data_IF_941237551970
#
_entry.id   IF_941237551970
#
_cell.length_a   1.000
_cell.length_b   1.000
_cell.length_c   1.000
_cell.angle_alpha   90.00
_cell.angle_beta   90.00
_cell.angle_gamma   90.00
#
_symmetry.space_group_name_H-M   'P 1'
#
loop_
_entity.id
_entity.type
_entity.pdbx_description
1 polymer ?
#
# COMPACT_ATOMS: atom_id res chain seq x y z
N UNK A 1 22.05 2.84 21.65
CA UNK A 1 22.80 1.93 20.52
C UNK A 1 21.98 1.00 20.22
N UNK A 2 21.30 -0.03 20.49
CA UNK A 2 20.51 -1.08 20.27
C UNK A 2 19.49 -1.29 19.51
N UNK A 3 18.88 -0.17 19.58
CA UNK A 3 17.41 -0.27 18.45
C UNK A 3 17.83 -0.03 17.05
N UNK A 4 18.87 0.61 16.48
CA UNK A 4 19.42 0.87 15.16
C UNK A 4 20.11 -0.94 14.57
N UNK A 5 20.59 -1.87 15.53
CA UNK A 5 20.92 -3.15 15.32
C UNK A 5 19.86 -3.66 15.39
N UNK A 6 18.64 -3.78 16.14
CA UNK A 6 17.52 -4.51 15.87
C UNK A 6 16.45 -4.29 14.64
N UNK A 7 16.32 -2.87 14.32
CA UNK A 7 16.25 -2.74 13.07
C UNK A 7 16.59 -3.23 11.93
N UNK A 8 18.11 -2.89 11.87
CA UNK A 8 18.74 -3.58 10.71
C UNK A 8 19.04 -5.41 10.42
N UNK A 9 18.96 -5.80 11.63
CA UNK A 9 18.23 -7.14 11.65
C UNK A 9 17.17 -8.11 11.35
N UNK A 10 16.27 -7.04 11.66
CA UNK A 10 14.81 -7.00 11.26
C UNK A 10 14.61 -6.67 9.41
N UNK A 11 15.06 -5.43 9.10
CA UNK A 11 15.25 -5.48 7.53
C UNK A 11 15.71 -6.56 7.13
N UNK A 12 16.89 -7.31 7.11
CA UNK A 12 17.40 -8.09 6.75
C UNK A 12 17.37 -9.79 6.60
N UNK A 13 16.26 -10.00 7.59
CA UNK A 13 15.59 -11.17 7.83
C UNK A 13 14.34 -11.11 7.01
N UNK A 14 13.91 -10.06 6.73
CA UNK A 14 12.89 -9.48 5.67
C UNK A 14 13.22 -9.38 4.01
N UNK A 15 14.20 -8.85 3.76
CA UNK A 15 14.98 -9.10 2.36
C UNK A 15 15.06 -10.82 2.10
N UNK A 16 15.91 -11.07 2.78
CA UNK A 16 16.29 -12.88 2.83
C UNK A 16 14.82 -13.58 2.84
N UNK A 17 13.72 -13.32 3.29
CA UNK A 17 12.20 -13.95 3.13
C UNK A 17 11.63 -13.59 1.83
N UNK A 18 11.69 -12.34 1.23
CA UNK A 18 11.29 -11.78 0.14
C UNK A 18 12.07 -12.76 -0.79
N UNK A 19 13.56 -12.59 -1.00
CA UNK A 19 14.20 -13.19 -1.98
C UNK A 19 14.14 -14.53 -1.75
N UNK A 20 13.97 -15.64 -1.11
CA UNK A 20 13.67 -16.54 -1.05
C UNK A 20 11.79 -17.18 -1.36
N UNK A 21 11.18 -16.16 -1.59
CA UNK A 21 9.96 -16.61 -1.65
C UNK A 21 10.03 -16.29 -3.51
N UNK A 22 10.63 -15.27 -4.11
CA UNK A 22 11.49 -14.71 -5.50
C UNK A 22 11.82 -16.28 -6.12
N UNK A 23 12.79 -16.44 -5.36
CA UNK A 23 13.72 -18.39 -5.56
C UNK A 23 12.65 -19.02 -5.61
N UNK A 24 11.50 -19.18 -4.77
CA UNK A 24 10.38 -20.47 -4.86
C UNK A 24 9.49 -20.22 -5.87
N UNK A 25 8.79 -18.78 -6.20
CA UNK A 25 7.95 -18.44 -7.60
C UNK A 25 8.82 -18.82 -8.79
N UNK A 26 10.13 -18.23 -8.76
CA UNK A 26 11.27 -19.04 -10.25
C UNK A 26 11.12 -20.30 -10.03
N UNK A 27 11.26 -21.18 -9.15
CA UNK A 27 11.40 -22.63 -9.08
C UNK A 27 10.26 -23.09 -9.63
N UNK A 28 9.36 -22.79 -9.22
CA UNK A 28 7.68 -23.16 -9.65
C UNK A 28 7.00 -23.45 -11.14
N UNK A 29 8.65 -22.25 -11.81
CA UNK A 29 8.20 -22.22 -13.36
C UNK A 29 9.17 -22.86 -13.85
N UNK A 30 10.11 -23.52 -13.65
CA UNK A 30 11.16 -24.60 -14.67
C UNK A 30 10.28 -25.76 -14.82
N UNK A 31 9.65 -26.17 -15.24
CA UNK A 31 9.23 -27.60 -15.95
C UNK A 31 10.12 -28.15 -16.48
N UNK A 32 10.36 -29.71 -16.70
CA UNK A 32 11.33 -29.91 -17.36
C UNK A 32 11.53 -30.66 -19.24
N UNK A 33 11.95 -30.64 -19.67
CA UNK A 33 12.35 -30.91 -21.06
C UNK A 33 11.86 -32.75 -21.65
N UNK A 34 11.39 -32.48 -22.09
CA UNK A 34 10.84 -34.07 -23.19
C UNK A 34 10.29 -33.47 -24.70
N UNK A 35 10.60 -34.02 -25.38
CA UNK A 35 10.59 -34.53 -26.79
C UNK A 35 10.51 -33.95 -28.01
N UNK A 36 10.88 -34.23 -29.21
CA UNK A 36 11.06 -33.47 -30.47
C UNK A 36 9.41 -32.98 -30.71
N UNK A 37 8.43 -33.51 -30.84
CA UNK A 37 6.86 -33.31 -31.03
C UNK A 37 6.58 -31.59 -30.11
N UNK A 38 7.33 -31.39 -29.00
CA UNK A 38 7.47 -29.90 -28.40
C UNK A 38 8.52 -29.39 -29.33
N UNK A 39 9.41 -29.35 -30.08
CA UNK A 39 10.33 -28.61 -30.83
C UNK A 39 9.12 -27.81 -31.92
N UNK A 40 8.58 -28.86 -32.60
CA UNK A 40 7.66 -28.21 -33.37
C UNK A 40 7.00 -27.40 -33.17
N UNK A 41 5.96 -27.32 -31.96
CA UNK A 41 5.42 -26.74 -31.46
C UNK A 41 5.92 -25.51 -30.28
N UNK A 42 7.16 -25.73 -30.42
CA UNK A 42 8.12 -24.22 -29.32
C UNK A 42 8.38 -23.60 -30.81
N UNK A 43 8.84 -23.92 -31.58
CA UNK A 43 9.40 -23.35 -33.16
C UNK A 43 8.08 -22.54 -33.45
N UNK A 44 6.78 -22.79 -33.46
CA UNK A 44 5.46 -21.92 -34.06
C UNK A 44 5.53 -21.30 -32.88
N UNK A 45 5.66 -21.76 -31.58
CA UNK A 45 5.41 -20.67 -30.17
C UNK A 45 6.62 -19.35 -30.35
N UNK A 46 8.20 -19.94 -30.29
CA UNK A 46 8.87 -19.19 -30.77
C UNK A 46 8.51 -17.78 -31.36
N UNK A 47 7.81 -18.03 -32.72
CA UNK A 47 7.66 -16.99 -33.64
C UNK A 47 6.54 -15.67 -32.98
N UNK A 48 5.06 -16.32 -32.57
CA UNK A 48 4.25 -15.87 -32.08
C UNK A 48 4.83 -14.87 -30.45
N UNK A 49 5.92 -15.91 -30.09
CA UNK A 49 6.39 -15.33 -28.57
C UNK A 49 7.15 -14.03 -28.90
N UNK A 50 8.12 -14.09 -30.30
CA UNK A 50 8.70 -13.14 -30.70
C UNK A 50 8.03 -11.70 -30.69
N UNK A 51 6.71 -11.88 -31.37
CA UNK A 51 5.57 -10.60 -31.84
C UNK A 51 5.01 -10.44 -30.42
N UNK A 52 4.73 -11.18 -29.98
CA UNK A 52 4.50 -10.95 -28.27
C UNK A 52 4.71 -10.40 -27.88
N UNK A 53 6.28 -10.54 -27.25
CA UNK A 53 6.91 -9.86 -26.89
C UNK A 53 7.40 -8.09 -27.34
N UNK A 54 7.28 -8.80 -28.94
CA UNK A 54 7.63 -7.24 -29.71
C UNK A 54 6.61 -6.13 -29.44
N UNK A 55 5.24 -6.34 -29.38
CA UNK A 55 4.17 -6.35 -28.56
C UNK A 55 3.69 -5.34 -27.54
N UNK A 56 4.39 -6.26 -26.55
CA UNK A 56 4.59 -5.75 -24.82
C UNK A 56 5.80 -4.84 -24.71
N UNK A 57 6.51 -5.08 -25.45
CA UNK A 57 7.51 -3.75 -25.09
C UNK A 57 6.78 -2.75 -26.34
N UNK A 58 6.45 -2.34 -26.71
CA UNK A 58 5.95 -1.08 -28.07
C UNK A 58 4.59 -0.46 -26.80
N UNK A 59 3.88 -1.79 -26.37
CA UNK A 59 2.95 -0.73 -25.02
C UNK A 59 3.51 -0.48 -24.41
N UNK A 60 4.43 -0.92 -23.68
CA UNK A 60 5.30 -0.60 -22.59
C UNK A 60 5.69 0.84 -22.56
N UNK A 61 6.88 0.99 -24.03
CA UNK A 61 7.19 2.53 -24.13
C UNK A 61 6.25 3.37 -24.39
N UNK A 62 5.73 2.92 -25.17
CA UNK A 62 3.81 3.74 -25.67
C UNK A 62 3.48 4.50 -24.08
N UNK A 63 3.17 3.96 -23.00
CA UNK A 63 2.60 3.97 -21.83
C UNK A 63 3.34 4.82 -21.04
N UNK A 64 4.81 4.15 -20.81
CA UNK A 64 5.80 4.83 -20.14
C UNK A 64 6.35 6.46 -20.63
N UNK A 65 6.10 6.37 -22.47
CA UNK A 65 6.40 8.02 -22.77
C UNK A 65 5.00 8.65 -22.42
N UNK A 66 4.18 8.48 -21.67
CA UNK A 66 2.69 9.51 -21.24
C UNK A 66 2.79 9.50 -20.31
N UNK A 67 2.81 8.65 -19.37
CA UNK A 67 2.68 8.01 -17.69
C UNK A 67 3.28 7.64 -17.49
N UNK A 68 3.74 8.31 -16.04
CA UNK A 68 4.28 7.91 -14.62
C UNK A 68 2.97 6.66 -14.30
N UNK A 69 3.82 5.24 -14.38
CA UNK A 69 2.76 4.14 -13.70
C UNK A 69 3.67 3.52 -11.97
N UNK A 70 2.83 3.17 -12.14
CA UNK A 70 3.43 2.54 -10.61
C UNK A 70 1.96 1.44 -10.14
N UNK A 71 2.27 0.59 -9.22
CA UNK A 71 1.71 -0.92 -8.62
C UNK A 71 1.57 -0.16 -7.05
N UNK A 72 0.55 0.17 -6.67
CA UNK A 72 0.38 0.77 -5.08
C UNK A 72 -0.04 -0.98 -4.31
N UNK A 73 0.78 -0.64 -3.51
CA UNK A 73 1.09 -2.72 -2.78
C UNK A 73 -0.19 -2.42 -1.54
N UNK A 74 -0.94 -1.34 -1.52
CA UNK A 74 -1.46 -1.69 -0.19
C UNK A 74 -3.07 -1.98 -1.04
N UNK A 75 -3.49 -0.83 -2.04
CA UNK A 75 -4.56 -0.88 -2.66
C UNK A 75 -4.67 -2.28 -3.47
N UNK A 76 -3.66 -3.11 -4.21
CA UNK A 76 -3.23 -3.91 -5.23
C UNK A 76 -3.78 -2.90 -6.52
N UNK A 77 -3.51 -1.94 -6.57
CA UNK A 77 -4.40 -0.98 -7.26
C UNK A 77 -2.49 -0.63 -8.40
N UNK A 78 -2.95 -0.46 -9.95
CA UNK A 78 -2.38 0.08 -10.63
C UNK A 78 -2.49 1.51 -10.74
N UNK A 79 -1.62 3.10 -10.46
CA UNK A 79 -2.10 4.37 -10.40
C UNK A 79 -1.07 4.85 -11.38
N UNK A 80 -1.63 5.74 -11.98
CA UNK A 80 -1.07 6.69 -12.69
C UNK A 80 -1.15 8.13 -12.49
N UNK A 81 0.04 8.84 -13.48
CA UNK A 81 -0.13 10.41 -13.81
C UNK A 81 0.68 10.81 -14.91
N UNK A 82 -0.38 11.73 -15.74
CA UNK A 82 0.62 12.71 -16.85
C UNK A 82 2.04 12.69 -16.60
N UNK A 83 2.63 12.21 -17.64
CA UNK A 83 4.28 12.38 -17.77
C UNK A 83 4.68 13.92 -17.53
N UNK A 84 5.71 14.28 -16.77
CA UNK A 84 5.98 15.75 -16.70
C UNK A 84 5.24 16.47 -15.40
N UNK A 85 4.26 16.03 -15.15
CA UNK A 85 3.34 16.72 -14.29
C UNK A 85 3.46 15.97 -12.79
N UNK A 86 4.66 16.34 -12.33
CA UNK A 86 5.31 15.93 -11.21
C UNK A 86 4.69 16.21 -9.98
N UNK A 87 3.76 17.37 -9.97
CA UNK A 87 2.44 18.25 -9.01
C UNK A 87 1.49 17.44 -9.07
N UNK A 88 1.10 16.79 -9.82
CA UNK A 88 -0.44 16.12 -9.95
C UNK A 88 -0.21 14.76 -9.14
N UNK A 89 -1.14 14.54 -8.18
CA UNK A 89 -1.27 13.63 -7.52
C UNK A 89 -1.66 11.85 -8.91
N UNK A 90 -0.98 10.91 -8.24
CA UNK A 90 -1.09 9.53 -8.35
C UNK A 90 -2.41 9.53 -8.53
N UNK A 91 -3.15 8.82 -9.52
CA UNK A 91 -4.59 8.07 -9.18
C UNK A 91 -4.80 6.49 -9.82
N UNK A 92 -5.33 6.26 -9.19
CA UNK A 92 -6.17 4.95 -10.03
C UNK A 92 -6.59 4.39 -10.83
N UNK A 93 -6.00 3.53 -11.74
CA UNK A 93 -6.35 3.01 -13.12
C UNK A 93 -7.51 2.66 -13.19
N UNK A 94 -8.52 3.27 -13.66
CA UNK A 94 -10.07 2.32 -14.06
C UNK A 94 -10.03 1.67 -15.39
N UNK A 95 -11.21 0.79 -15.21
CA UNK A 95 -11.03 0.05 -16.47
C UNK A 95 -11.68 1.61 -17.46
N UNK A 96 -12.01 2.38 -17.48
CA UNK A 96 -12.04 3.83 -18.89
C UNK A 96 -10.76 4.60 -19.28
N UNK A 97 -9.95 4.35 -17.68
CA UNK A 97 -8.38 4.89 -18.36
C UNK A 97 -7.28 3.59 -19.44
N UNK A 98 -7.84 2.32 -18.36
CA UNK A 98 -7.44 1.22 -19.41
C UNK A 98 -8.14 1.45 -21.20
N UNK A 99 -9.15 1.39 -20.80
CA UNK A 99 -9.65 1.15 -22.39
C UNK A 99 -9.40 2.68 -23.31
N UNK A 100 -8.99 3.98 -22.40
CA UNK A 100 -8.36 4.79 -23.24
C UNK A 100 -6.93 4.33 -23.56
N UNK A 101 -6.11 4.09 -22.74
CA UNK A 101 -5.14 3.28 -23.22
C UNK A 101 -4.81 2.85 -24.12
N UNK A 102 -5.93 1.47 -24.56
CA UNK A 102 -6.10 0.69 -25.49
C UNK A 102 -6.55 1.58 -26.83
N UNK A 103 -7.37 2.34 -27.13
CA UNK A 103 -7.69 3.03 -27.85
C UNK A 103 -6.53 4.45 -28.45
N UNK A 104 -6.01 4.98 -27.67
CA UNK A 104 -4.88 5.86 -28.01
C UNK A 104 -3.35 4.99 -28.35
N UNK A 105 -3.12 3.80 -28.11
CA UNK A 105 -2.34 2.49 -28.41
C UNK A 105 -2.40 2.06 -29.95
N UNK A 106 -3.68 1.92 -30.09
CA UNK A 106 -4.37 1.84 -31.65
C UNK A 106 -3.92 3.17 -32.72
N UNK A 107 -4.20 4.03 -31.95
CA UNK A 107 -4.09 5.14 -32.95
C UNK A 107 -2.66 5.36 -33.03
N UNK A 108 -1.46 5.10 -31.96
CA UNK A 108 -0.43 5.03 -32.65
C UNK A 108 0.10 4.04 -33.32
N UNK A 109 -0.56 3.25 -33.61
CA UNK A 109 -0.03 2.00 -34.67
C UNK A 109 0.44 0.72 -33.96
N UNK A 110 0.12 0.75 -32.71
CA UNK A 110 0.03 -0.47 -32.12
C UNK A 110 -1.37 -1.52 -31.78
N UNK A 111 -0.74 -2.60 -32.39
CA UNK A 111 -2.24 -3.55 -32.42
C UNK A 111 -2.35 -3.99 -31.05
N UNK A 112 -2.73 -3.41 -29.95
CA UNK A 112 -3.14 -4.27 -28.85
C UNK A 112 -4.95 -4.43 -28.60
N UNK A 113 -4.85 -5.31 -27.55
CA UNK A 113 -6.22 -5.32 -27.62
C UNK A 113 -6.13 -4.79 -25.55
N UNK A 114 -7.55 -4.74 -25.26
CA UNK A 114 -7.58 -4.91 -23.77
C UNK A 114 -7.22 -5.61 -22.60
N UNK A 115 -7.08 -7.39 -23.16
CA UNK A 115 -6.26 -7.99 -22.57
C UNK A 115 -4.54 -7.65 -22.31
N UNK A 116 -4.48 -6.75 -23.16
CA UNK A 116 -2.93 -6.94 -23.61
C UNK A 116 -2.60 -5.91 -22.39
N UNK A 117 -3.10 -4.63 -22.64
CA UNK A 117 -3.35 -3.61 -21.72
C UNK A 117 -3.11 -4.41 -20.16
N UNK A 118 -4.42 -4.77 -20.15
CA UNK A 118 -4.78 -5.54 -18.58
C UNK A 118 -3.55 -5.81 -18.12
N UNK A 119 -3.13 -6.80 -18.89
CA UNK A 119 -1.85 -8.14 -18.69
C UNK A 119 -0.50 -6.87 -18.07
N UNK A 120 -0.36 -5.82 -19.07
CA UNK A 120 1.01 -5.28 -18.83
C UNK A 120 0.59 -4.29 -17.53
N UNK A 121 -0.18 -3.64 -17.34
CA UNK A 121 -0.46 -3.27 -15.96
C UNK A 121 -0.95 -4.15 -14.78
N UNK A 122 -1.49 -5.24 -15.29
CA UNK A 122 -0.97 -6.51 -13.66
C UNK A 122 -0.36 -6.98 -13.75
N UNK A 123 1.19 -6.52 -14.32
CA UNK A 123 1.98 -7.63 -14.16
C UNK A 123 3.46 -6.48 -13.31
N UNK A 124 4.30 -7.61 -12.74
CA UNK A 124 5.51 -6.72 -12.44
C UNK A 124 6.61 -5.92 -13.07
N UNK A 125 6.13 -5.32 -14.22
CA UNK A 125 6.91 -4.94 -15.13
C UNK A 125 6.52 -2.72 -14.36
N UNK A 126 5.23 -2.83 -13.89
CA UNK A 126 5.12 -1.50 -13.11
C UNK A 126 5.95 -1.39 -11.90
N UNK A 127 6.74 -0.34 -11.40
CA UNK A 127 7.26 -0.40 -10.75
C UNK A 127 6.62 -0.60 -8.67
N UNK A 128 6.78 -1.24 -8.04
CA UNK A 128 6.05 -1.15 -7.00
C UNK A 128 6.31 -0.09 -5.99
N UNK A 129 5.08 0.39 -5.38
CA UNK A 129 4.91 1.81 -4.88
C UNK A 129 3.81 1.36 -2.74
N UNK A 130 5.15 1.58 -2.12
CA UNK A 130 4.62 1.54 -0.80
C UNK A 130 4.14 2.88 -0.18
N UNK A 131 3.13 3.47 -0.33
CA UNK A 131 2.97 4.94 0.07
C UNK A 131 3.70 5.29 1.54
N UNK A 132 3.78 4.48 2.42
CA UNK A 132 4.63 4.82 3.80
C UNK A 132 5.86 4.54 3.42
N UNK A 133 6.05 3.57 3.32
CA UNK A 133 7.74 3.37 2.83
C UNK A 133 8.34 4.09 2.33
N UNK A 134 7.97 4.85 0.84
CA UNK A 134 8.07 5.60 -0.09
C UNK A 134 9.01 7.27 0.84
N UNK A 135 7.59 6.99 1.71
CA UNK A 135 7.25 8.59 2.71
C UNK A 135 8.64 8.54 3.41
N UNK A 136 8.44 7.44 4.40
CA UNK A 136 9.77 7.56 4.77
C UNK A 136 11.03 7.58 4.71
N UNK A 137 11.18 6.49 3.29
CA UNK A 137 12.36 7.23 2.74
C UNK A 137 13.11 8.37 2.82
N UNK A 138 11.92 9.23 1.82
CA UNK A 138 12.40 10.65 1.71
C UNK A 138 12.30 11.82 2.91
N UNK A 139 12.46 11.35 3.72
CA UNK A 139 12.52 11.89 4.92
C UNK A 139 13.62 12.18 5.17
N UNK A 140 13.81 13.77 5.56
CA UNK A 140 15.75 13.88 6.11
C UNK A 140 15.70 13.62 7.40
N UNK A 141 16.99 13.31 7.58
CA UNK A 141 17.40 12.95 9.09
C UNK A 141 16.94 13.80 9.80
N UNK A 142 16.51 13.21 11.15
CA UNK A 142 15.95 13.54 12.27
C UNK A 142 17.06 15.11 13.00
N UNK A 143 16.12 15.67 13.38
CA UNK A 143 16.89 17.43 13.84
C UNK A 143 16.86 17.48 15.40
N UNK A 144 16.65 16.46 15.92
CA UNK A 144 16.83 16.25 17.10
C UNK A 144 15.46 16.77 17.60
N UNK A 145 14.22 17.61 16.94
CA UNK A 145 12.80 18.61 17.46
C UNK A 145 12.10 17.33 18.25
N UNK A 146 11.50 17.34 19.36
CA UNK A 146 10.78 16.60 20.07
C UNK A 146 9.11 17.02 19.27
N UNK A 147 8.94 16.42 18.15
CA UNK A 147 7.43 16.73 17.49
C UNK A 147 6.57 16.18 18.21
N UNK A 148 6.32 15.00 18.67
CA UNK A 148 4.99 14.30 18.74
C UNK A 148 4.71 14.59 20.18
N UNK A 149 5.68 14.86 21.29
CA UNK A 149 5.16 15.73 22.79
C UNK A 149 4.45 16.71 22.23
N UNK A 150 4.70 17.81 21.70
CA UNK A 150 4.15 19.18 20.87
C UNK A 150 3.05 18.61 20.34
N UNK A 151 2.72 17.82 19.45
CA UNK A 151 1.17 17.27 19.45
C UNK A 151 0.77 16.77 20.03
N UNK A 152 1.13 15.80 20.68
CA UNK A 152 0.10 15.33 21.69
C UNK A 152 -0.44 16.14 23.05
N UNK A 153 0.48 17.69 23.33
CA UNK A 153 -0.06 18.72 23.75
C UNK A 153 -1.49 19.17 23.22
N UNK A 154 -1.00 19.61 22.51
CA UNK A 154 -2.44 19.74 21.60
C UNK A 154 -4.05 19.16 22.17
N UNK A 155 -3.97 18.29 22.47
CA UNK A 155 -4.98 17.34 23.08
C UNK A 155 -4.70 17.69 24.21
N UNK A 156 -3.81 17.43 25.39
CA UNK A 156 -4.18 17.54 26.80
C UNK A 156 -2.24 17.53 26.77
N UNK A 157 -2.04 18.14 28.21
CA UNK A 157 -0.92 18.24 28.78
C UNK A 157 -0.40 16.86 30.27
N UNK A 158 -1.59 16.44 30.08
CA UNK A 158 -1.20 14.83 30.87
C UNK A 158 -0.19 14.05 30.52
N UNK A 159 0.47 14.48 31.45
CA UNK A 159 2.51 13.18 31.41
C UNK A 159 1.26 12.09 31.38
N UNK A 160 0.65 10.87 31.54
CA UNK A 160 0.29 9.72 30.74
C UNK A 160 -0.38 9.94 29.53
N UNK A 161 -1.43 10.95 29.60
CA UNK A 161 -1.83 10.99 27.48
C UNK A 161 -0.11 11.14 26.68
N UNK A 162 0.68 12.16 26.88
CA UNK A 162 2.19 12.39 26.13
C UNK A 162 2.72 11.37 26.08
N UNK A 163 3.00 10.57 26.86
CA UNK A 163 3.95 9.34 26.99
C UNK A 163 3.33 8.21 26.34
N UNK A 164 1.64 7.95 26.38
CA UNK A 164 1.09 7.03 25.38
C UNK A 164 0.77 7.69 24.25
N UNK A 165 0.69 8.53 23.93
CA UNK A 165 0.21 9.19 22.04
C UNK A 165 1.62 8.63 21.73
N UNK A 166 2.61 9.20 22.11
CA UNK A 166 4.16 9.20 21.90
C UNK A 166 4.46 7.87 21.22
N UNK A 167 4.00 6.76 22.03
CA UNK A 167 4.17 5.47 22.18
C UNK A 167 3.33 4.70 20.99
N UNK A 168 2.14 5.22 21.18
CA UNK A 168 1.12 4.76 20.29
C UNK A 168 1.73 5.35 18.60
N UNK A 169 2.11 6.28 18.80
CA UNK A 169 2.54 7.13 17.12
C UNK A 169 3.64 5.76 16.72
N UNK A 170 4.77 6.12 17.71
CA UNK A 170 5.67 5.15 17.36
C UNK A 170 5.24 3.20 17.02
N UNK A 171 4.42 2.59 17.21
CA UNK A 171 3.80 1.19 17.08
C UNK A 171 3.46 1.86 15.68
N UNK A 172 2.59 2.96 15.31
CA UNK A 172 1.82 2.90 14.24
C UNK A 172 2.53 3.36 12.99
N UNK A 173 4.00 3.84 13.06
CA UNK A 173 4.81 4.03 12.19
C UNK A 173 5.34 2.68 12.44
N UNK A 174 6.11 2.10 13.36
CA UNK A 174 6.49 0.80 12.81
C UNK A 174 5.76 -0.45 11.97
N UNK A 175 4.15 0.01 12.38
CA UNK A 175 3.21 -0.81 11.56
C UNK A 175 3.29 -0.57 10.22
N UNK A 176 3.19 0.54 9.98
CA UNK A 176 3.21 1.37 8.09
C UNK A 176 4.83 0.74 7.69
N UNK A 177 5.92 0.66 8.44
CA UNK A 177 7.15 0.55 8.14
C UNK A 177 7.35 -0.65 7.92
N UNK A 178 5.73 -2.11 8.45
CA UNK A 178 6.45 -3.47 8.05
C UNK A 178 7.56 -4.35 9.48
N UNK A 179 7.51 -3.33 10.37
CA UNK A 179 8.43 -3.21 11.20
C UNK A 179 7.84 -3.93 12.69
N UNK A 180 6.40 -4.75 12.32
CA UNK A 180 5.80 -4.95 13.46
C UNK A 180 6.34 -6.33 13.24
N UNK A 181 6.99 -7.12 14.75
CA UNK A 181 7.76 -8.32 14.59
C UNK A 181 6.55 -9.24 15.17
N UNK A 182 5.46 -9.44 14.29
CA UNK A 182 3.93 -10.21 15.25
C UNK A 182 3.58 -9.67 15.86
N UNK A 183 3.50 -8.26 16.28
CA UNK A 183 2.69 -7.77 17.45
C UNK A 183 1.80 -6.93 16.80
N UNK A 184 0.40 -6.96 16.61
CA UNK A 184 -0.69 -5.81 16.55
C UNK A 184 -0.34 -4.75 17.41
N UNK A 185 -0.80 -3.23 16.94
CA UNK A 185 -0.73 -2.51 18.07
C UNK A 185 -2.01 -2.39 18.23
N UNK A 186 -2.37 -3.29 19.55
CA UNK A 186 -3.93 -3.55 19.95
C UNK A 186 -3.91 -2.53 20.49
N UNK A 187 -3.57 -0.97 20.82
CA UNK A 187 -4.11 -0.10 21.47
C UNK A 187 -4.42 1.31 20.75
N UNK A 188 -5.72 1.85 21.05
CA UNK A 188 -6.07 2.86 20.22
C UNK A 188 -5.74 4.23 21.23
N UNK A 189 -5.85 5.37 21.05
CA UNK A 189 -6.23 6.98 21.75
C UNK A 189 -7.65 7.07 21.33
N UNK A 190 -7.93 7.57 22.77
CA UNK A 190 -9.93 7.66 22.57
C UNK A 190 -9.92 8.95 22.93
N UNK A 191 -10.73 10.10 21.83
CA UNK A 191 -10.82 11.62 22.83
C UNK A 191 -11.66 11.50 23.23
N UNK A 192 -12.05 12.13 24.49
CA UNK A 192 -13.23 11.88 24.85
C UNK A 192 -13.44 13.48 24.80
N UNK A 193 -14.76 14.21 24.94
CA UNK A 193 -14.80 15.94 25.28
C UNK A 193 -16.48 15.55 25.64
N UNK A 194 -16.75 16.31 26.75
CA UNK A 194 -18.23 17.04 27.01
C UNK A 194 -18.64 17.81 26.17
N UNK A 195 -17.89 18.63 24.98
CA UNK A 195 -18.43 19.87 24.07
C UNK A 195 -18.35 18.95 22.74
N UNK A 196 -19.01 19.14 21.64
CA UNK A 196 -19.10 19.52 20.23
C UNK A 196 -18.09 20.45 19.74
N UNK A 197 -17.72 20.32 18.85
CA UNK A 197 -16.74 21.23 18.23
C UNK A 197 -15.57 21.27 18.24
N UNK A 198 -14.67 20.79 19.37
CA UNK A 198 -13.32 20.88 19.75
C UNK A 198 -12.17 20.52 19.12
N UNK A 199 -12.73 20.20 17.59
CA UNK A 199 -11.42 19.67 17.07
C UNK A 199 -11.28 17.67 16.37
N UNK A 200 -11.60 17.05 17.36
CA UNK A 200 -11.23 15.78 17.71
C UNK A 200 -10.84 15.11 16.00
N UNK A 201 -11.99 15.30 15.35
CA UNK A 201 -11.78 14.36 13.86
C UNK A 201 -11.32 15.05 13.31
N UNK A 202 -10.99 16.60 13.36
CA UNK A 202 -9.63 17.09 12.59
C UNK A 202 -8.61 16.82 13.19
N UNK A 203 -8.04 16.90 14.38
CA UNK A 203 -6.85 16.56 14.31
C UNK A 203 -6.59 14.43 14.68
N UNK A 204 -7.20 13.84 14.34
CA UNK A 204 -7.30 12.72 13.83
C UNK A 204 -6.68 12.29 12.65
N UNK A 205 -7.72 13.54 11.25
CA UNK A 205 -7.52 13.66 10.27
C UNK A 205 -5.86 14.32 10.03
N UNK A 206 -5.41 15.08 10.68
CA UNK A 206 -4.15 15.76 10.75
C UNK A 206 -3.04 14.78 11.22
N UNK A 207 -3.15 13.40 11.89
CA UNK A 207 -2.26 12.39 12.12
C UNK A 207 -1.68 12.19 10.89
N UNK A 208 -1.87 11.92 9.87
CA UNK A 208 -1.06 11.87 8.10
C UNK A 208 -1.10 12.66 7.68
N UNK A 209 -0.13 12.96 7.43
CA UNK A 209 1.10 14.07 6.37
C UNK A 209 -0.04 14.44 4.92
N UNK A 210 -0.41 14.97 4.19
CA UNK A 210 -1.06 15.63 3.31
C UNK A 210 -0.58 14.61 1.99
N UNK A 211 0.16 13.84 2.15
CA UNK A 211 0.83 12.99 0.86
C UNK A 211 0.24 11.84 1.20
N UNK A 212 0.10 11.36 2.08
CA UNK A 212 -1.02 10.20 2.91
C UNK A 212 -2.31 9.98 3.37
N UNK A 213 -2.65 11.39 2.66
CA UNK A 213 -4.36 11.43 3.33
C UNK A 213 -5.81 10.86 2.94
N UNK A 214 -5.05 10.46 1.56
CA UNK A 214 -6.01 9.18 0.93
C UNK A 214 -5.67 7.72 1.59
N UNK A 215 -4.80 7.80 2.80
CA UNK A 215 -5.25 6.35 3.48
C UNK A 215 -5.69 6.52 4.55
N UNK A 216 -6.01 7.42 4.87
CA UNK A 216 -7.10 8.10 6.09
C UNK A 216 -8.45 7.64 6.21
N UNK A 217 -9.44 7.38 6.86
CA UNK A 217 -11.26 7.04 6.86
C UNK A 217 -11.73 7.34 8.49
N UNK A 218 -12.89 7.61 8.26
CA UNK A 218 -13.49 7.76 9.08
C UNK A 218 -14.80 7.34 8.87
N UNK A 219 -14.73 6.59 7.67
CA UNK A 219 -16.12 5.63 7.22
C UNK A 219 -16.13 4.29 7.40
N UNK A 220 -15.88 3.80 9.01
CA UNK A 220 -15.72 2.62 8.92
C UNK A 220 -16.95 2.04 9.67
N UNK A 221 -17.59 1.24 8.88
CA UNK A 221 -18.71 0.14 9.70
C UNK A 221 -17.98 -1.07 10.58
N UNK A 222 -18.08 -1.16 11.50
CA UNK A 222 -17.55 -1.95 12.27
C UNK A 222 -18.65 -3.08 12.11
N UNK A 223 -19.62 -3.40 11.78
CA UNK A 223 -20.59 -4.20 11.53
C UNK A 223 -20.01 -5.27 10.46
N UNK A 224 -19.77 -4.71 9.49
CA UNK A 224 -19.08 -5.50 8.35
C UNK A 224 -17.86 -5.66 8.09
N UNK A 225 -17.58 -7.00 8.70
CA UNK A 225 -16.20 -7.66 9.14
C UNK A 225 -15.30 -7.55 7.45
N UNK A 226 -15.99 -8.14 6.63
CA UNK A 226 -15.27 -7.93 5.18
C UNK A 226 -14.48 -6.12 4.87
N UNK A 227 -15.54 -5.54 4.69
CA UNK A 227 -14.96 -4.00 5.19
C UNK A 227 -13.97 -3.80 5.93
N UNK A 228 -14.09 -3.98 7.19
CA UNK A 228 -13.20 -3.91 8.04
C UNK A 228 -11.79 -4.55 7.87
N UNK A 229 -11.73 -5.57 7.22
CA UNK A 229 -10.64 -6.42 6.83
C UNK A 229 -9.87 -5.58 6.21
N UNK A 230 -10.72 -5.08 4.90
CA UNK A 230 -10.46 -4.43 3.37
C UNK A 230 -9.62 -3.05 4.23
N UNK A 231 -10.46 -2.12 5.25
CA UNK A 231 -10.08 -1.07 5.58
C UNK A 231 -8.69 -0.89 5.99
N UNK A 232 -8.48 -1.95 7.15
CA UNK A 232 -7.35 -2.48 7.57
C UNK A 232 -5.89 -3.04 7.02
N UNK A 233 -5.96 -3.24 5.63
CA UNK A 233 -5.53 -3.39 4.43
C UNK A 233 -4.53 -2.41 3.95
N UNK A 234 -6.14 -1.56 3.34
CA UNK A 234 -5.67 -0.16 2.61
C UNK A 234 -5.37 0.82 3.06
N UNK A 235 -5.71 1.31 4.50
CA UNK A 235 -5.81 2.27 4.93
C UNK A 235 -4.36 2.71 6.25
N UNK A 236 -3.94 3.64 6.52
CA UNK A 236 -2.89 3.64 7.23
C UNK A 236 -3.31 4.22 8.72
N UNK A 237 -4.55 5.01 8.71
CA UNK A 237 -5.58 5.45 9.82
C UNK A 237 -6.60 5.04 9.96
N UNK A 238 -7.71 4.78 10.72
CA UNK A 238 -9.08 4.35 10.63
C UNK A 238 -9.54 5.01 12.15
N UNK A 239 -10.44 6.14 12.17
CA UNK A 239 -10.78 6.59 12.76
C UNK A 239 -12.18 6.67 13.22
N UNK A 240 -12.71 5.96 14.33
CA UNK A 240 -13.49 5.17 14.74
C UNK A 240 -14.59 6.42 15.46
N UNK A 241 -15.65 7.24 14.66
CA UNK A 241 -16.13 8.54 14.93
C UNK A 241 -17.41 7.78 15.72
N UNK A 242 -18.10 8.71 16.75
CA UNK A 242 -19.02 8.36 17.28
C UNK A 242 -18.88 6.82 17.99
N UNK A 243 -17.51 6.39 18.38
CA UNK A 243 -17.32 5.11 19.03
C UNK A 243 -18.27 4.70 20.33
N UNK A 244 -18.68 5.50 20.82
CA UNK A 244 -20.15 5.71 21.95
C UNK A 244 -21.12 4.86 22.15
N UNK A 245 -21.58 5.01 20.36
CA UNK A 245 -22.70 4.88 19.56
C UNK A 245 -22.46 3.53 18.99
N UNK A 246 -21.16 2.54 18.98
CA UNK A 246 -21.53 1.30 18.83
C UNK A 246 -21.70 0.26 19.74
N UNK A 247 -22.14 -0.32 19.55
CA UNK A 247 -23.28 -1.18 20.40
C UNK A 247 -22.03 -2.36 21.17
N UNK A 248 -22.19 -2.47 22.44
CA UNK A 248 -21.33 -3.28 23.59
C UNK A 248 -21.14 -4.83 22.34
N UNK A 249 -22.37 -5.10 22.17
CA UNK A 249 -22.23 -6.53 21.40
C UNK A 249 -21.12 -6.45 20.47
N UNK A 250 -21.03 -5.18 19.70
CA UNK A 250 -20.06 -5.42 18.37
C UNK A 250 -18.09 -4.94 19.01
N UNK A 251 -17.95 -4.87 20.37
CA UNK A 251 -17.06 -4.55 20.98
C UNK A 251 -15.76 -6.00 21.29
N UNK A 252 -16.32 -7.10 20.89
CA UNK A 252 -15.56 -8.01 21.27
C UNK A 252 -15.27 -8.42 19.76
N UNK A 253 -15.86 -8.05 18.26
CA UNK A 253 -15.44 -8.36 17.03
C UNK A 253 -14.20 -7.10 16.77
N UNK A 254 -14.80 -5.65 17.48
CA UNK A 254 -13.51 -4.75 17.09
C UNK A 254 -12.01 -5.03 17.90
N UNK A 255 -12.43 -5.91 19.08
CA UNK A 255 -11.12 -6.32 19.62
C UNK A 255 -10.87 -7.63 19.09
N UNK A 256 -11.27 -8.01 18.68
CA UNK A 256 -10.50 -8.99 17.36
C UNK A 256 -9.67 -8.49 16.26
N UNK A 257 -10.23 -7.65 15.49
CA UNK A 257 -10.02 -7.00 14.22
C UNK A 257 -8.21 -5.87 14.81
N UNK A 258 -8.42 -5.43 16.14
CA UNK A 258 -7.10 -4.88 16.56
C UNK A 258 -6.02 -5.59 17.23
N UNK A 259 -6.19 -6.90 17.45
CA UNK A 259 -5.36 -8.44 17.48
C UNK A 259 -4.76 -8.73 16.09
N UNK A 260 -5.21 -8.23 15.01
CA UNK A 260 -4.67 -9.23 13.45
C UNK A 260 -3.47 -8.37 13.41
N UNK A 261 -2.51 -9.69 13.35
CA UNK A 261 -0.84 -9.39 13.31
C UNK A 261 -0.70 -9.37 11.47
N UNK A 262 -1.82 -9.54 10.73
CA UNK A 262 -1.34 -9.85 9.41
C UNK A 262 -2.79 -10.47 8.55
N UNK A 263 -2.94 -9.54 7.43
CA UNK A 263 -4.26 -10.55 6.98
C UNK A 263 -3.66 -10.51 5.40
N UNK A 264 -3.93 -12.09 5.19
CA UNK A 264 -3.93 -12.85 3.98
C UNK A 264 -4.97 -12.51 3.08
N UNK A 265 -4.77 -11.20 1.97
CA UNK A 265 -5.37 -10.92 0.98
C UNK A 265 -4.97 -12.17 0.17
#
# INVERSE_FOLDING_TARGET
MELKQIVKRAVRRWVEKIASKRAQRQARLALPSGSDLLKRKAEAYSTKDRTSATLERRLAAFAEARYDLRHNLLTGQAEFRPKGQDAASFLPLTARDLNSLCLSAHEAGIPCWDRDVSRFVASDRLPDHHPFRDYFDRLPPWDGKERLDALARRVSDSAPWVRGFRRWMLAVAAQWMGMGDGHANSVAPVLVSGRQGLGKSTFCRNLLPPELSAYYTDSADVANTAHMEQLLVEMGLINLDEFDRIPVRRHPALKNVMQLTGLHV
#
